data_IF_209054398298
#
_entry.id   IF_209054398298
#
_cell.length_a   1.000
_cell.length_b   1.000
_cell.length_c   1.000
_cell.angle_alpha   90.00
_cell.angle_beta   90.00
_cell.angle_gamma   90.00
#
_symmetry.space_group_name_H-M   'P 1'
#
loop_
_entity.id
_entity.type
_entity.pdbx_description
1 polymer ?
#
# COMPACT_ATOMS: atom_id res chain seq x y z
N UNK A 1 38.94 -5.75 4.92
CA UNK A 1 38.01 -5.72 5.38
C UNK A 1 36.90 -6.22 4.61
N UNK A 2 36.84 -6.37 3.19
CA UNK A 2 35.61 -6.64 2.03
C UNK A 2 35.09 -7.85 2.69
N UNK A 3 35.43 -9.19 3.11
CA UNK A 3 35.07 -10.17 3.51
C UNK A 3 34.42 -9.99 5.07
N UNK A 4 34.30 -9.09 5.80
CA UNK A 4 33.40 -8.57 6.97
C UNK A 4 32.16 -8.38 6.74
N UNK A 5 32.09 -7.59 5.47
CA UNK A 5 30.77 -7.18 5.00
C UNK A 5 30.24 -7.91 4.00
N UNK A 6 31.07 -9.10 3.30
CA UNK A 6 30.04 -10.17 2.73
C UNK A 6 29.52 -10.89 3.56
N UNK A 7 30.26 -11.65 4.27
CA UNK A 7 29.85 -12.81 5.83
C UNK A 7 28.66 -11.38 6.11
N UNK A 8 28.60 -9.84 6.65
CA UNK A 8 27.56 -9.21 7.26
C UNK A 8 26.33 -9.51 6.48
N UNK A 9 26.56 -9.15 5.41
CA UNK A 9 25.43 -9.34 4.32
C UNK A 9 24.86 -10.36 4.29
N UNK A 10 25.58 -11.51 4.21
CA UNK A 10 25.01 -13.23 4.16
C UNK A 10 24.23 -13.37 5.22
N UNK A 11 24.88 -13.73 6.88
CA UNK A 11 24.47 -13.34 7.94
C UNK A 11 23.03 -12.98 8.01
N UNK A 12 23.10 -11.52 7.56
CA UNK A 12 21.56 -10.27 7.43
C UNK A 12 20.48 -11.11 7.23
N UNK A 13 20.97 -11.76 5.73
CA UNK A 13 20.09 -12.36 4.75
C UNK A 13 19.34 -13.66 5.67
N UNK A 14 20.29 -13.98 5.94
CA UNK A 14 20.00 -15.75 6.68
C UNK A 14 18.73 -15.65 7.63
N UNK A 15 19.26 -14.36 8.93
CA UNK A 15 18.67 -14.16 9.87
C UNK A 15 17.63 -14.04 9.34
N UNK A 16 17.24 -12.99 8.59
CA UNK A 16 16.22 -12.66 8.14
C UNK A 16 15.18 -13.62 7.98
N UNK A 17 15.64 -14.59 6.92
CA UNK A 17 14.85 -15.51 6.55
C UNK A 17 14.70 -16.65 7.21
N UNK A 18 15.01 -16.81 8.11
CA UNK A 18 14.83 -17.69 9.22
C UNK A 18 14.55 -17.34 10.33
N UNK A 19 14.03 -15.85 10.63
CA UNK A 19 12.87 -15.29 11.40
C UNK A 19 11.36 -15.21 10.42
N UNK A 20 11.42 -15.08 9.12
CA UNK A 20 10.36 -15.12 8.15
C UNK A 20 9.36 -16.87 8.43
N UNK A 21 10.58 -17.69 8.06
CA UNK A 21 10.31 -19.00 8.18
C UNK A 21 9.46 -19.25 9.74
N UNK A 22 10.09 -18.73 10.63
CA UNK A 22 9.67 -19.18 11.74
C UNK A 22 8.21 -18.19 12.56
N UNK A 23 8.62 -17.26 11.59
CA UNK A 23 7.14 -16.31 11.90
C UNK A 23 5.76 -17.38 10.87
N UNK A 24 6.15 -17.36 9.65
CA UNK A 24 5.17 -18.09 8.89
C UNK A 24 4.44 -19.41 9.49
N UNK A 25 5.73 -20.33 10.02
CA UNK A 25 4.96 -21.83 10.36
C UNK A 25 4.29 -21.83 11.82
N UNK A 26 4.41 -20.12 12.65
CA UNK A 26 3.44 -20.13 13.84
C UNK A 26 2.41 -19.46 13.50
N UNK A 27 1.71 -18.35 11.96
CA UNK A 27 1.01 -18.39 11.76
C UNK A 27 0.55 -19.18 10.76
N UNK A 28 1.41 -20.26 10.48
CA UNK A 28 0.41 -21.18 9.87
C UNK A 28 -0.33 -22.29 10.52
N UNK A 29 0.67 -22.64 11.50
CA UNK A 29 0.02 -23.47 13.14
C UNK A 29 -1.60 -22.74 13.56
N UNK A 30 -1.09 -21.04 13.64
CA UNK A 30 -2.60 -20.76 14.08
C UNK A 30 -3.62 -20.92 13.20
N UNK A 31 -3.29 -20.84 11.86
CA UNK A 31 -4.48 -21.19 10.94
C UNK A 31 -4.76 -22.76 11.08
N UNK A 32 -4.44 -23.58 11.09
CA UNK A 32 -4.65 -24.93 11.21
C UNK A 32 -5.58 -25.51 12.76
N UNK A 33 -4.87 -24.70 13.53
CA UNK A 33 -5.77 -24.25 14.78
C UNK A 33 -7.04 -24.04 14.97
N UNK A 34 -7.75 -23.13 13.47
CA UNK A 34 -8.90 -22.60 12.99
C UNK A 34 -8.79 -21.22 13.78
N UNK A 35 -7.69 -20.38 14.39
CA UNK A 35 -7.81 -19.28 14.31
C UNK A 35 -7.55 -18.65 13.34
N UNK A 36 -7.82 -17.32 13.35
CA UNK A 36 -7.65 -16.19 12.63
C UNK A 36 -6.40 -15.49 12.42
N UNK A 37 -5.76 -15.18 11.42
CA UNK A 37 -4.21 -14.68 11.33
C UNK A 37 -4.04 -13.53 12.31
N UNK A 38 -5.34 -12.79 12.17
CA UNK A 38 -5.16 -11.26 12.31
C UNK A 38 -6.87 -11.39 12.48
N UNK A 39 -7.32 -10.85 14.18
CA UNK A 39 -8.63 -10.55 14.00
C UNK A 39 -9.20 -9.49 13.55
N UNK A 40 -10.30 -9.95 12.95
CA UNK A 40 -11.30 -8.22 11.80
C UNK A 40 -12.08 -7.42 13.09
N UNK A 41 -11.36 -6.03 13.09
CA UNK A 41 -12.20 -5.23 13.92
C UNK A 41 -12.93 -4.37 13.20
N UNK A 42 -14.72 -4.90 13.31
CA UNK A 42 -15.14 -4.17 11.93
C UNK A 42 -14.82 -2.36 12.48
N UNK A 43 -15.45 -1.62 11.37
CA UNK A 43 -15.62 -0.53 11.48
C UNK A 43 -16.81 -0.08 10.53
N UNK A 44 -16.94 1.25 10.69
CA UNK A 44 -17.95 2.21 9.82
C UNK A 44 -17.24 2.26 8.41
N UNK A 45 -17.85 2.53 7.54
CA UNK A 45 -17.79 2.24 6.04
C UNK A 45 -16.82 4.00 5.70
N UNK A 46 -16.24 4.31 5.27
CA UNK A 46 -15.26 5.33 5.15
C UNK A 46 -15.97 6.61 4.19
N UNK A 47 -16.00 7.72 4.66
CA UNK A 47 -17.04 8.86 4.51
C UNK A 47 -17.03 9.38 3.51
N UNK A 48 -15.77 9.34 2.81
CA UNK A 48 -15.47 9.51 1.59
C UNK A 48 -16.09 9.22 -0.19
N UNK A 49 -16.75 9.86 -0.90
CA UNK A 49 -16.78 9.00 -2.26
C UNK A 49 -15.76 8.97 -3.16
N UNK A 50 -16.28 8.56 -4.13
CA UNK A 50 -15.05 8.22 -5.50
C UNK A 50 -14.31 9.15 -5.90
N UNK A 51 -14.67 11.08 -5.24
CA UNK A 51 -13.43 12.04 -5.70
C UNK A 51 -12.26 12.34 -4.85
N UNK A 52 -12.38 10.93 -4.08
CA UNK A 52 -11.14 11.77 -3.15
C UNK A 52 -9.95 10.33 -4.25
N UNK A 53 -10.20 9.18 -4.10
CA UNK A 53 -9.53 8.42 -4.87
C UNK A 53 -8.87 8.77 -6.33
N UNK A 54 -9.67 9.51 -6.84
CA UNK A 54 -9.42 10.24 -8.34
C UNK A 54 -8.49 11.45 -8.33
N UNK A 55 -9.03 12.68 -7.38
CA UNK A 55 -7.91 13.28 -6.86
C UNK A 55 -6.44 12.80 -6.11
N UNK A 56 -6.59 11.74 -5.30
CA UNK A 56 -5.39 11.52 -4.82
C UNK A 56 -4.63 10.28 -5.27
N UNK A 57 -5.29 9.78 -6.94
CA UNK A 57 -4.27 8.86 -7.29
C UNK A 57 -3.96 9.64 -8.96
N UNK A 58 -4.55 10.76 -9.08
CA UNK A 58 -4.04 11.52 -10.18
C UNK A 58 -2.59 11.73 -10.38
N UNK A 59 -1.76 11.63 -9.64
CA UNK A 59 -0.18 11.99 -9.66
C UNK A 59 -0.22 11.00 -10.57
N UNK A 60 -0.21 9.45 -9.46
CA UNK A 60 0.24 8.29 -10.20
C UNK A 60 -0.81 7.74 -11.43
N UNK A 61 -1.96 8.00 -11.32
CA UNK A 61 -2.15 7.63 -13.06
C UNK A 61 -1.75 8.49 -14.23
N UNK A 62 -1.34 9.67 -14.10
CA UNK A 62 -0.61 10.93 -15.08
C UNK A 62 0.68 10.45 -15.00
N UNK A 63 1.34 9.87 -13.88
CA UNK A 63 2.68 9.17 -14.26
C UNK A 63 2.51 7.75 -15.27
N UNK A 64 1.79 7.30 -14.96
CA UNK A 64 1.98 5.86 -15.67
C UNK A 64 1.22 6.08 -17.07
N UNK A 65 0.03 7.06 -17.36
CA UNK A 65 -0.64 7.46 -18.39
C UNK A 65 0.55 7.77 -19.13
N UNK A 66 1.51 8.98 -18.48
CA UNK A 66 2.71 9.61 -19.37
C UNK A 66 4.21 8.09 -19.89
N UNK A 67 4.36 6.82 -18.97
CA UNK A 67 4.67 5.80 -19.33
C UNK A 67 4.23 5.15 -20.41
N UNK A 68 2.84 4.69 -20.42
CA UNK A 68 2.46 4.16 -21.39
C UNK A 68 2.31 4.36 -22.92
N UNK A 69 1.57 6.08 -23.10
CA UNK A 69 1.16 6.65 -24.24
C UNK A 69 2.27 8.23 -24.74
N UNK A 70 2.70 8.38 -23.76
CA UNK A 70 3.74 9.89 -24.20
C UNK A 70 4.78 9.40 -25.51
N UNK A 71 5.47 7.97 -25.24
CA UNK A 71 6.78 7.79 -25.75
C UNK A 71 7.96 8.66 -25.24
N UNK A 72 9.19 8.47 -26.32
CA UNK A 72 10.57 8.23 -25.59
C UNK A 72 10.44 10.10 -25.69
N UNK A 73 9.86 11.30 -24.75
CA UNK A 73 10.83 12.74 -24.65
C UNK A 73 11.30 12.61 -23.25
N UNK A 74 12.21 13.88 -23.31
CA UNK A 74 13.39 13.99 -21.76
C UNK A 74 12.51 15.31 -21.14
N UNK A 75 12.78 15.17 -20.00
CA UNK A 75 12.35 15.84 -18.98
C UNK A 75 12.62 15.77 -17.47
N UNK A 76 13.76 16.15 -16.98
CA UNK A 76 14.17 15.83 -15.58
C UNK A 76 13.51 15.89 -13.90
N UNK A 77 12.20 16.76 -14.96
CA UNK A 77 11.29 17.17 -13.30
C UNK A 77 10.07 15.85 -13.48
N UNK A 78 9.47 14.77 -14.15
CA UNK A 78 9.20 13.72 -14.38
C UNK A 78 10.22 12.10 -13.35
N UNK A 79 11.10 12.68 -13.87
CA UNK A 79 11.96 11.24 -13.06
C UNK A 79 12.26 11.82 -11.73
N UNK A 80 12.10 13.50 -10.88
CA UNK A 80 11.88 13.57 -9.48
C UNK A 80 10.80 12.79 -8.61
N UNK A 81 9.78 12.70 -8.97
CA UNK A 81 8.73 11.63 -8.37
C UNK A 81 8.86 10.31 -9.04
N UNK A 82 9.34 10.14 -9.83
CA UNK A 82 9.63 8.54 -9.70
C UNK A 82 10.96 8.35 -8.93
N UNK A 83 12.15 9.17 -8.84
CA UNK A 83 13.39 8.91 -8.08
C UNK A 83 13.12 8.56 -6.61
N UNK A 84 12.08 8.60 -5.83
CA UNK A 84 11.87 8.21 -4.73
C UNK A 84 11.23 6.70 -4.73
N UNK A 85 10.40 6.41 -5.11
CA UNK A 85 9.98 5.00 -5.20
C UNK A 85 10.96 4.06 -5.41
N UNK A 86 11.84 4.28 -6.56
CA UNK A 86 12.57 3.81 -7.18
C UNK A 86 13.79 3.17 -6.30
N UNK A 87 14.62 4.07 -5.37
CA UNK A 87 15.36 3.77 -4.45
C UNK A 87 15.09 1.90 -3.83
N UNK A 88 13.40 1.76 -3.55
CA UNK A 88 13.57 1.03 -2.44
C UNK A 88 13.09 -0.76 -3.76
N UNK A 89 12.66 0.52 -4.91
CA UNK A 89 12.77 -1.30 -5.90
C UNK A 89 13.66 -1.49 -6.52
N UNK A 90 14.85 -1.04 -6.90
CA UNK A 90 15.70 -1.06 -7.41
C UNK A 90 16.85 -2.13 -6.59
N UNK A 91 16.72 -2.03 -4.93
CA UNK A 91 17.58 -2.67 -4.54
C UNK A 91 17.39 -3.87 -3.86
N UNK A 92 16.47 -4.91 -5.15
CA UNK A 92 16.33 -5.75 -5.07
C UNK A 92 16.41 -6.25 -6.69
N UNK A 93 17.36 -6.09 -7.44
CA UNK A 93 18.55 -6.98 -7.74
C UNK A 93 18.73 -6.99 -9.50
N UNK A 94 18.19 -5.96 -10.29
CA UNK A 94 18.21 -5.98 -12.13
C UNK A 94 19.65 -4.97 -12.21
N UNK A 95 19.86 -5.41 -14.01
CA UNK A 95 20.83 -4.62 -14.43
C UNK A 95 20.50 -2.97 -14.38
N UNK A 96 20.92 -2.41 -15.64
CA UNK A 96 20.53 -0.86 -16.07
C UNK A 96 20.09 0.26 -18.06
N UNK A 97 19.19 0.02 -17.88
CA UNK A 97 18.64 0.79 -19.45
C UNK A 97 17.43 1.34 -19.45
N UNK A 98 17.46 2.44 -19.93
CA UNK A 98 16.88 3.46 -20.74
C UNK A 98 15.63 4.19 -20.55
N UNK A 99 15.66 5.77 -19.85
CA UNK A 99 15.63 6.97 -20.59
C UNK A 99 13.81 7.31 -20.19
N UNK A 100 14.28 8.78 -20.43
CA UNK A 100 13.16 9.78 -20.68
C UNK A 100 11.75 10.26 -19.88
N UNK A 101 10.97 11.22 -19.82
CA UNK A 101 9.96 12.05 -19.19
C UNK A 101 9.37 13.03 -19.82
N UNK A 102 7.84 13.34 -19.25
CA UNK A 102 7.17 14.65 -19.25
C UNK A 102 6.62 14.90 -20.53
N UNK A 103 5.33 15.25 -19.54
CA UNK A 103 4.08 16.28 -20.34
C UNK A 103 3.18 16.92 -19.36
N UNK A 104 3.19 18.33 -19.32
CA UNK A 104 2.11 19.67 -20.08
C UNK A 104 1.02 19.32 -19.26
N UNK A 105 0.27 18.42 -18.54
CA UNK A 105 -1.21 18.69 -16.98
C UNK A 105 -0.85 19.26 -16.17
N UNK A 106 0.60 19.22 -15.23
CA UNK A 106 0.57 19.66 -14.02
C UNK A 106 0.79 21.14 -13.94
N UNK A 107 0.29 21.75 -14.89
CA UNK A 107 1.09 23.34 -15.00
C UNK A 107 1.07 24.34 -13.54
N UNK A 108 0.19 24.31 -12.60
CA UNK A 108 0.59 24.90 -11.24
C UNK A 108 1.75 24.67 -10.69
N UNK A 109 1.21 22.90 -10.27
CA UNK A 109 2.35 22.10 -9.78
C UNK A 109 3.95 21.90 -9.92
N UNK A 110 3.63 21.33 -11.22
CA UNK A 110 4.71 21.30 -11.94
C UNK A 110 5.77 23.15 -12.11
N UNK A 111 4.96 24.22 -11.62
CA UNK A 111 5.55 25.23 -11.78
C UNK A 111 6.10 25.21 -10.39
N UNK A 112 5.48 24.94 -9.93
CA UNK A 112 6.10 24.90 -8.27
C UNK A 112 6.79 24.28 -7.83
N UNK A 113 7.47 22.76 -8.51
CA UNK A 113 8.18 21.47 -8.45
C UNK A 113 9.52 22.38 -9.77
N UNK A 114 8.81 22.86 -10.88
CA UNK A 114 10.72 23.28 -11.17
C UNK A 114 10.51 24.79 -10.93
N UNK A 115 10.32 25.69 -9.97
CA UNK A 115 11.07 26.49 -9.17
C UNK A 115 11.75 25.91 -8.08
N UNK A 116 11.42 24.69 -7.31
CA UNK A 116 12.22 24.20 -6.41
C UNK A 116 13.66 23.20 -7.00
N UNK A 117 13.05 22.81 -7.97
CA UNK A 117 14.61 22.03 -8.98
C UNK A 117 15.46 22.93 -9.96
N UNK A 118 15.10 24.38 -10.18
CA UNK A 118 16.14 25.14 -11.55
C UNK A 118 16.67 25.36 -10.63
N UNK A 119 17.64 24.78 -9.56
CA UNK A 119 18.95 25.28 -9.01
C UNK A 119 19.68 24.50 -8.09
N UNK A 120 19.44 22.99 -7.96
CA UNK A 120 20.09 22.20 -6.80
C UNK A 120 20.52 21.35 -7.79
N UNK A 121 21.45 20.68 -6.26
CA UNK A 121 21.97 19.60 -6.98
C UNK A 121 21.27 18.24 -7.16
N UNK A 122 21.54 16.96 -7.62
CA UNK A 122 20.39 15.30 -7.60
C UNK A 122 20.56 15.27 -5.98
N UNK A 123 21.31 15.73 -5.05
CA UNK A 123 20.61 15.24 -3.62
C UNK A 123 19.58 16.33 -2.85
N UNK A 124 19.78 17.65 -3.80
CA UNK A 124 18.79 18.56 -3.08
C UNK A 124 17.33 17.93 -4.74
N UNK A 125 17.21 17.50 -5.11
CA UNK A 125 15.81 17.03 -5.97
C UNK A 125 15.60 15.74 -5.59
N UNK A 126 16.21 14.81 -4.51
CA UNK A 126 15.72 14.09 -3.76
C UNK A 126 15.19 14.52 -2.46
N UNK A 127 15.92 15.31 -2.05
CA UNK A 127 14.82 16.05 -0.65
C UNK A 127 13.88 16.75 -0.94
N UNK A 128 14.04 17.71 -2.35
CA UNK A 128 12.66 18.42 -2.83
C UNK A 128 11.44 17.37 -2.86
N UNK A 129 11.91 16.56 -3.53
CA UNK A 129 10.54 15.21 -4.08
C UNK A 129 9.70 14.77 -2.84
N UNK A 130 11.51 14.20 -1.88
CA UNK A 130 10.52 13.91 -0.14
C UNK A 130 9.46 14.89 0.02
N UNK A 131 9.93 16.05 0.29
CA UNK A 131 9.40 16.99 0.81
C UNK A 131 7.33 17.36 0.42
N UNK A 132 7.69 16.78 -1.26
CA UNK A 132 6.48 16.89 -2.04
C UNK A 132 5.40 15.72 -1.56
N UNK A 133 6.01 14.74 -1.36
CA UNK A 133 5.52 13.53 -1.32
C UNK A 133 4.91 13.59 0.20
N UNK A 134 5.42 13.86 1.22
CA UNK A 134 5.09 14.43 2.38
C UNK A 134 4.16 15.50 2.80
N UNK A 135 4.65 16.50 1.81
CA UNK A 135 2.89 17.81 1.55
C UNK A 135 2.12 16.78 1.49
N UNK A 136 2.15 16.12 0.22
CA UNK A 136 0.82 15.46 -1.12
C UNK A 136 0.41 14.63 0.42
N UNK A 137 0.79 13.93 1.52
CA UNK A 137 0.21 13.12 2.28
C UNK A 137 -0.54 13.93 3.44
N UNK A 138 -0.14 14.67 4.27
CA UNK A 138 -0.62 15.85 4.60
C UNK A 138 -1.45 16.29 3.98
N UNK A 139 -1.66 17.27 2.63
CA UNK A 139 -2.90 17.74 2.35
C UNK A 139 -4.04 16.73 1.95
N UNK A 140 -3.52 14.94 1.81
CA UNK A 140 -4.48 14.09 2.10
C UNK A 140 -5.55 14.13 2.98
N UNK A 141 -4.89 13.69 4.34
CA UNK A 141 -5.49 14.01 5.46
C UNK A 141 -6.30 15.06 5.61
N UNK A 142 -5.72 16.58 5.16
CA UNK A 142 -6.76 18.05 5.41
C UNK A 142 -7.63 17.88 4.91
N UNK A 143 -7.67 16.87 2.89
CA UNK A 143 -8.73 17.24 2.89
C UNK A 143 -9.40 15.91 3.18
N UNK A 144 -9.19 14.76 3.87
CA UNK A 144 -10.47 13.86 3.74
C UNK A 144 -10.69 14.68 5.21
N UNK A 145 -10.09 15.52 6.02
CA UNK A 145 -11.15 15.87 7.60
C UNK A 145 -12.31 17.33 6.66
N UNK A 146 -11.59 18.03 5.99
CA UNK A 146 -12.12 19.60 5.92
C UNK A 146 -12.74 19.37 4.89
N UNK A 147 -13.39 18.26 3.83
CA UNK A 147 -13.49 18.30 2.54
C UNK A 147 -14.74 16.83 2.72
N UNK A 148 -14.32 16.10 3.68
CA UNK A 148 -15.18 14.60 4.17
C UNK A 148 -16.20 14.34 5.24
N UNK A 149 -15.43 15.74 6.14
CA UNK A 149 -15.58 15.18 7.48
C UNK A 149 -15.13 13.89 8.20
N UNK A 150 -14.48 12.94 7.92
CA UNK A 150 -13.57 12.11 8.39
C UNK A 150 -12.89 12.26 9.77
N UNK A 151 -13.29 11.98 10.52
CA UNK A 151 -12.51 11.48 12.00
C UNK A 151 -11.41 10.84 12.41
N UNK A 152 -10.55 10.76 12.80
CA UNK A 152 -9.62 10.44 13.27
C UNK A 152 -9.35 8.58 13.21
N UNK A 153 -10.36 8.15 13.51
CA UNK A 153 -10.68 6.72 13.45
C UNK A 153 -11.10 6.31 12.09
N UNK A 154 -11.85 7.42 11.34
CA UNK A 154 -11.99 7.19 10.01
C UNK A 154 -11.03 7.28 9.06
N UNK A 155 -9.25 7.77 9.76
CA UNK A 155 -8.15 8.25 9.04
C UNK A 155 -7.28 6.79 9.51
N UNK A 156 -8.13 5.99 10.20
CA UNK A 156 -6.93 4.94 10.66
C UNK A 156 -5.76 4.96 11.92
N UNK A 157 -6.05 6.33 12.61
CA UNK A 157 -5.15 6.20 13.60
C UNK A 157 -5.21 6.10 14.42
N UNK A 158 -4.25 5.06 15.86
CA UNK A 158 -4.87 4.42 16.36
C UNK A 158 -4.91 5.28 18.30
N UNK A 159 -5.98 4.85 18.96
CA UNK A 159 -7.17 5.28 19.58
C UNK A 159 -6.15 5.77 20.93
N UNK A 160 -5.05 5.23 21.01
CA UNK A 160 -4.24 5.26 22.06
C UNK A 160 -2.89 4.94 21.86
N UNK A 161 -1.77 4.88 23.05
CA UNK A 161 -0.51 4.74 22.48
C UNK A 161 -0.02 3.11 22.67
N UNK A 162 -1.19 2.38 23.48
CA UNK A 162 -1.00 0.65 23.30
C UNK A 162 -1.45 0.47 22.12
N UNK A 163 -2.20 0.60 21.39
CA UNK A 163 -2.82 0.25 20.33
C UNK A 163 -2.15 0.45 19.38
N UNK A 164 -1.20 1.75 19.68
CA UNK A 164 -0.49 2.06 18.38
C UNK A 164 0.90 0.88 18.41
N UNK A 165 1.71 0.81 19.91
CA UNK A 165 2.76 0.00 19.97
C UNK A 165 1.85 -1.36 19.43
N UNK A 166 0.75 -1.94 19.49
CA UNK A 166 0.13 -2.91 18.85
C UNK A 166 0.19 -3.06 17.43
N UNK A 167 0.13 -1.88 16.74
CA UNK A 167 0.03 -1.70 15.11
C UNK A 167 1.46 -1.96 14.57
N UNK A 168 2.58 -1.15 15.22
CA UNK A 168 3.49 -1.47 15.09
C UNK A 168 4.29 -3.01 15.08
N UNK A 169 3.68 -3.70 16.34
CA UNK A 169 4.15 -4.81 16.47
C UNK A 169 3.44 -6.21 14.98
N UNK A 170 1.77 -5.48 14.76
CA UNK A 170 1.55 -6.10 13.81
C UNK A 170 2.07 -5.88 12.44
N UNK A 171 2.59 -4.81 12.04
CA UNK A 171 3.23 -4.61 11.10
C UNK A 171 4.61 -5.25 11.13
N UNK A 172 5.39 -5.38 12.04
CA UNK A 172 6.54 -5.75 11.93
C UNK A 172 6.24 -7.31 11.94
N UNK A 173 5.32 -7.88 12.63
CA UNK A 173 5.02 -9.49 12.29
C UNK A 173 4.61 -9.50 10.86
N UNK A 174 4.08 -8.55 10.05
CA UNK A 174 3.84 -8.99 8.83
C UNK A 174 4.69 -8.72 7.77
N UNK A 175 5.54 -7.86 8.33
CA UNK A 175 6.97 -8.11 7.13
C UNK A 175 7.59 -9.11 7.53
N UNK A 176 8.11 -10.02 8.61
CA UNK A 176 8.57 -10.85 8.94
C UNK A 176 8.06 -11.87 8.24
N UNK A 177 6.59 -12.66 8.52
CA UNK A 177 5.92 -13.23 7.56
C UNK A 177 5.90 -13.49 6.02
N UNK A 178 6.19 -11.97 5.35
CA UNK A 178 6.18 -11.81 4.11
C UNK A 178 7.58 -11.56 3.17
N UNK A 179 8.74 -11.87 4.15
CA UNK A 179 10.06 -11.45 3.53
C UNK A 179 10.35 -12.69 2.45
N UNK A 180 10.01 -14.16 3.33
CA UNK A 180 10.33 -14.99 2.29
C UNK A 180 9.35 -15.22 0.87
N UNK A 181 8.29 -15.04 1.20
CA UNK A 181 7.29 -15.30 0.05
C UNK A 181 7.65 -14.13 -1.00
N UNK A 182 7.59 -12.81 -0.74
CA UNK A 182 8.05 -11.92 -1.64
C UNK A 182 9.41 -12.21 -2.48
N UNK A 183 10.35 -12.45 -1.50
CA UNK A 183 11.83 -12.99 -1.99
C UNK A 183 11.63 -14.29 -3.01
N UNK A 184 10.97 -15.15 -2.71
CA UNK A 184 10.56 -16.34 -3.45
C UNK A 184 10.27 -16.15 -4.82
N UNK A 185 8.81 -15.05 -4.55
CA UNK A 185 8.54 -14.98 -6.16
C UNK A 185 9.47 -13.67 -6.87
N UNK A 186 10.51 -12.98 -5.85
CA UNK A 186 11.30 -12.08 -6.83
C UNK A 186 12.64 -13.19 -7.93
N UNK A 187 12.91 -14.03 -6.92
CA UNK A 187 13.78 -15.15 -7.11
C UNK A 187 13.43 -15.65 -8.55
N UNK A 188 11.89 -16.62 -8.44
CA UNK A 188 11.74 -17.16 -9.78
C UNK A 188 11.39 -16.25 -10.62
N UNK A 189 11.30 -14.90 -10.60
CA UNK A 189 10.98 -13.84 -11.84
C UNK A 189 12.30 -13.52 -12.58
N UNK A 190 13.29 -13.21 -11.81
CA UNK A 190 14.94 -13.10 -11.71
C UNK A 190 15.42 -14.54 -13.06
N UNK A 191 14.66 -15.30 -12.12
CA UNK A 191 14.95 -17.30 -12.65
C UNK A 191 14.44 -16.94 -14.48
N UNK A 192 12.91 -16.33 -14.35
CA UNK A 192 12.50 -16.78 -15.82
C UNK A 192 12.64 -15.69 -16.66
N UNK A 193 12.59 -14.66 -16.31
CA UNK A 193 13.05 -13.21 -17.01
C UNK A 193 14.33 -13.07 -17.00
N UNK A 194 15.26 -12.61 -17.88
CA UNK A 194 16.45 -12.35 -18.12
C UNK A 194 16.43 -11.04 -17.39
N UNK A 195 17.82 -11.30 -16.66
CA UNK A 195 17.71 -9.61 -15.59
C UNK A 195 17.49 -8.36 -16.70
N UNK A 196 16.86 -7.52 -16.53
CA UNK A 196 16.41 -6.45 -17.38
C UNK A 196 16.65 -5.55 -16.69
N UNK A 197 17.27 -4.49 -17.74
CA UNK A 197 17.78 -3.48 -17.40
C UNK A 197 17.20 -2.14 -16.50
N UNK A 198 17.32 -2.08 -15.20
CA UNK A 198 16.46 -1.17 -14.14
C UNK A 198 17.85 0.27 -13.80
N UNK A 199 18.25 0.31 -12.83
CA UNK A 199 17.74 1.57 -12.22
C UNK A 199 19.02 2.76 -12.48
N UNK A 200 18.54 4.27 -13.16
CA UNK A 200 19.72 4.90 -13.26
C UNK A 200 20.08 5.65 -11.44
N UNK A 201 19.24 5.34 -10.78
CA UNK A 201 19.77 6.23 -9.47
C UNK A 201 20.70 5.27 -8.78
N UNK A 202 20.35 3.84 -8.65
CA UNK A 202 21.37 2.63 -8.57
C UNK A 202 22.75 2.70 -9.28
N UNK A 203 22.63 2.84 -10.35
CA UNK A 203 24.01 3.08 -11.34
C UNK A 203 24.48 4.45 -10.58
N UNK A 204 23.60 5.59 -10.35
CA UNK A 204 24.54 6.53 -9.95
C UNK A 204 24.92 6.63 -8.48
N UNK A 205 24.43 5.80 -7.82
CA UNK A 205 24.68 5.57 -6.65
C UNK A 205 26.10 4.62 -6.43
N UNK A 206 26.34 3.75 -7.63
CA UNK A 206 27.18 2.81 -7.58
C UNK A 206 28.33 3.17 -8.00
N UNK A 207 28.41 4.25 -8.76
CA UNK A 207 29.29 5.19 -9.71
C UNK A 207 30.21 6.07 -9.12
N UNK A 208 29.07 6.98 -8.15
CA UNK A 208 29.29 8.23 -7.59
C UNK A 208 28.07 8.50 -6.16
N UNK A 209 28.45 7.63 -5.09
CA UNK A 209 27.66 7.58 -3.71
C UNK A 209 28.37 9.08 -3.33
N UNK A 210 27.48 9.52 -2.76
CA UNK A 210 27.94 10.80 -1.60
C UNK A 210 26.71 10.41 -0.36
N UNK A 211 27.29 10.21 0.55
CA UNK A 211 26.69 9.75 2.06
C UNK A 211 25.58 10.67 2.26
N UNK A 212 25.52 11.96 1.51
CA UNK A 212 24.27 12.70 1.67
C UNK A 212 23.28 12.03 0.90
N UNK A 213 23.35 11.90 -0.75
CA UNK A 213 22.61 11.30 -1.55
C UNK A 213 22.47 10.08 -1.13
N UNK A 214 22.86 9.12 -0.54
CA UNK A 214 22.30 7.67 0.00
C UNK A 214 21.20 7.89 1.33
N UNK A 215 21.61 9.50 1.90
CA UNK A 215 20.62 9.43 3.00
C UNK A 215 19.39 10.30 2.81
N UNK A 216 19.38 10.98 1.61
CA UNK A 216 17.88 11.15 0.75
C UNK A 216 17.63 10.44 0.08
N UNK A 217 18.19 9.27 -0.19
CA UNK A 217 17.33 8.31 -0.88
C UNK A 217 16.69 7.46 0.17
N UNK A 218 17.57 7.06 1.05
CA UNK A 218 16.87 6.50 2.07
C UNK A 218 15.92 6.78 3.06
N UNK A 219 15.74 8.75 3.11
CA UNK A 219 14.48 9.11 3.85
C UNK A 219 13.20 9.44 3.00
N UNK A 220 14.02 9.38 1.51
CA UNK A 220 12.68 9.10 0.41
C UNK A 220 11.97 7.71 0.61
N UNK A 221 12.82 6.97 0.00
CA UNK A 221 12.42 5.88 -0.28
C UNK A 221 11.53 5.29 1.28
N UNK A 222 12.10 5.13 2.42
CA UNK A 222 11.94 4.30 3.55
C UNK A 222 11.27 5.15 4.21
N UNK A 223 10.42 6.65 4.53
CA UNK A 223 9.57 7.48 5.26
C UNK A 223 9.06 8.11 4.01
N UNK A 224 9.14 9.01 3.29
CA UNK A 224 8.36 9.38 2.29
C UNK A 224 7.13 8.79 1.71
N UNK A 225 7.80 7.98 0.70
CA UNK A 225 6.92 6.98 -0.25
C UNK A 225 5.87 6.40 0.72
N UNK A 226 6.11 5.23 1.41
CA UNK A 226 5.23 4.66 2.70
C UNK A 226 4.23 5.82 3.07
N UNK A 227 4.71 6.72 3.82
CA UNK A 227 3.24 7.76 4.14
C UNK A 227 2.14 8.22 2.94
N UNK A 228 2.64 8.47 1.95
CA UNK A 228 1.94 8.88 0.79
C UNK A 228 1.30 7.46 0.19
N UNK A 229 1.89 6.34 -0.20
CA UNK A 229 1.63 5.17 -0.69
C UNK A 229 0.43 4.41 -0.09
N UNK A 230 0.31 3.94 1.38
CA UNK A 230 -0.39 3.51 2.33
C UNK A 230 -1.70 4.72 2.35
N UNK A 231 -0.93 6.23 2.42
CA UNK A 231 -2.85 6.55 2.56
C UNK A 231 -3.49 6.84 1.20
N UNK A 232 -2.61 6.91 0.14
CA UNK A 232 -3.32 6.57 -1.20
C UNK A 232 -4.35 5.45 -1.72
N UNK A 233 -3.77 4.12 -0.95
CA UNK A 233 -3.85 2.47 -2.29
C UNK A 233 -4.44 2.42 -0.53
N UNK A 234 -4.34 2.16 0.75
CA UNK A 234 -5.18 1.85 1.68
C UNK A 234 -6.11 2.94 2.61
N UNK A 235 -5.71 3.61 2.95
CA UNK A 235 -6.66 4.24 3.40
C UNK A 235 -7.63 5.16 2.33
N UNK A 236 -6.93 5.50 1.65
CA UNK A 236 -8.43 6.41 0.23
C UNK A 236 -8.89 5.10 -0.65
N UNK A 237 -8.04 4.41 -1.31
CA UNK A 237 -8.13 4.04 -2.55
C UNK A 237 -8.98 2.65 -2.01
N UNK A 238 -8.77 1.27 -1.57
CA UNK A 238 -9.22 0.43 -0.39
C UNK A 238 -10.42 0.98 0.29
N UNK A 239 -10.15 1.58 1.34
CA UNK A 239 -11.37 2.32 1.77
C UNK A 239 -12.61 2.74 1.61
N UNK A 240 -12.56 3.27 -0.11
CA UNK A 240 -13.52 3.61 -0.61
C UNK A 240 -14.40 2.05 -1.45
N UNK A 241 -13.39 1.63 -1.79
CA UNK A 241 -13.62 0.30 -2.60
C UNK A 241 -14.37 -0.65 -1.66
N UNK A 242 -13.81 -0.65 -0.12
CA UNK A 242 -14.62 -1.16 0.94
C UNK A 242 -15.89 -0.98 1.30
N UNK A 243 -16.19 0.13 1.10
CA UNK A 243 -17.35 1.56 1.21
C UNK A 243 -18.17 0.55 0.26
N UNK A 244 -17.91 1.02 -1.22
CA UNK A 244 -18.78 0.60 -1.98
C UNK A 244 -19.44 -1.03 -1.90
N UNK A 245 -18.35 -2.07 -1.65
CA UNK A 245 -19.05 -3.25 -1.61
C UNK A 245 -19.81 -3.19 -0.43
N UNK A 246 -19.48 -2.67 0.67
CA UNK A 246 -20.42 -3.12 1.64
C UNK A 246 -21.71 -2.20 1.73
N UNK A 247 -21.76 -1.23 0.87
CA UNK A 247 -23.15 -0.83 0.24
C UNK A 247 -23.93 -1.49 -0.85
N UNK A 248 -23.30 -2.08 -1.93
CA UNK A 248 -24.03 -2.95 -2.48
C UNK A 248 -24.17 -3.97 -1.43
N UNK A 249 -23.72 -5.15 -0.95
CA UNK A 249 -24.11 -5.99 0.08
C UNK A 249 -24.95 -5.56 1.12
N UNK A 250 -25.28 -4.12 1.66
CA UNK A 250 -26.54 -4.00 2.41
C UNK A 250 -27.94 -3.98 1.30
N UNK A 251 -27.81 -3.06 0.12
CA UNK A 251 -28.87 -3.35 -0.79
C UNK A 251 -29.38 -4.70 -1.28
N UNK A 252 -28.68 -5.67 -1.50
CA UNK A 252 -29.10 -6.95 -1.81
C UNK A 252 -29.52 -7.55 -0.69
N UNK A 253 -29.38 -7.60 0.29
CA UNK A 253 -29.52 -8.02 1.57
C UNK A 253 -31.01 -7.18 1.82
N UNK A 254 -31.14 -6.17 1.94
CA UNK A 254 -32.83 -5.17 1.49
C UNK A 254 -33.60 -5.68 0.76
N UNK A 255 -32.98 -6.00 -0.76
CA UNK A 255 -34.16 -7.19 -1.59
C UNK A 255 -34.53 -7.99 -1.23
N UNK A 256 -33.53 -8.97 -0.69
CA UNK A 256 -33.68 -10.34 -0.54
C UNK A 256 -34.82 -10.64 0.31
N UNK A 257 -34.77 -9.92 1.33
CA UNK A 257 -35.47 -9.33 2.58
C UNK A 257 -37.39 -9.22 2.21
N UNK A 258 -37.24 -8.15 1.35
CA UNK A 258 -37.79 -7.88 0.78
C UNK A 258 -39.28 -8.82 -0.24
N UNK A 259 -38.28 -9.46 -0.74
CA UNK A 259 -38.97 -10.56 -1.55
C UNK A 259 -39.06 -11.90 -0.91
N UNK A 260 -38.66 -12.15 0.52
CA UNK A 260 -39.02 -13.20 1.26
C UNK A 260 -40.69 -12.69 2.26
N UNK A 261 -41.24 -11.43 1.74
CA UNK A 261 -42.25 -10.92 2.59
C UNK A 261 -43.26 -11.74 1.88
N UNK A 262 -44.24 -13.03 2.03
CA UNK A 262 -44.92 -13.37 1.35
C UNK A 262 -46.53 -12.41 1.32
N UNK A 263 -46.52 -11.89 -0.03
CA UNK A 263 -47.48 -10.96 -0.44
C UNK A 263 -48.69 -10.83 0.68
N UNK A 264 -48.83 -9.97 1.18
CA UNK A 264 -50.38 -9.56 2.05
C UNK A 264 -51.97 -9.60 1.26
N UNK A 265 -51.58 -9.76 0.22
CA UNK A 265 -52.79 -9.67 -0.97
C UNK A 265 -54.11 -10.93 -0.94
N UNK A 266 -53.67 -11.74 0.16
CA UNK A 266 -54.98 -13.13 -0.04
C UNK A 266 -54.86 -13.16 1.42
N UNK A 267 -55.08 -12.90 2.77
CA UNK A 267 -55.31 -13.08 3.93
C UNK A 267 -56.06 -12.10 4.58
N UNK A 268 -57.57 -11.09 3.80
CA UNK A 268 -58.46 -10.44 4.41
C UNK A 268 -59.70 -10.57 3.98
N UNK A 269 -60.27 -11.70 4.23
CA UNK A 269 -61.47 -12.64 4.14
C UNK A 269 -61.76 -13.82 5.51
N UNK A 270 -62.10 -13.04 6.69
CA UNK A 270 -62.82 -13.83 7.92
C UNK A 270 -61.52 -14.58 8.96
N UNK A 271 -61.32 -13.26 9.40
CA UNK A 271 -60.71 -13.46 10.57
C UNK A 271 -61.36 -12.88 12.18
N UNK A 272 -61.92 -13.90 13.20
CA UNK A 272 -62.52 -13.36 14.39
C UNK A 272 -61.49 -12.42 15.33
N UNK A 273 -61.71 -11.01 15.90
CA UNK A 273 -60.83 -10.81 16.45
C UNK A 273 -60.62 -11.36 18.39
N UNK A 274 -61.49 -12.66 18.45
CA UNK A 274 -60.92 -13.01 19.36
C UNK A 274 -59.32 -14.16 19.09
N UNK A 275 -59.57 -14.47 18.08
CA UNK A 275 -58.33 -15.59 17.57
C UNK A 275 -56.85 -14.97 17.12
N UNK A 276 -56.94 -13.81 17.81
CA UNK A 276 -55.69 -13.21 17.61
C UNK A 276 -54.18 -13.64 18.24
N UNK A 277 -54.09 -14.69 17.15
CA UNK A 277 -52.85 -15.28 18.21
C UNK A 277 -51.33 -14.00 18.38
N UNK A 278 -50.62 -14.73 19.47
CA UNK A 278 -49.68 -13.05 19.61
C UNK A 278 -48.78 -12.88 18.14
N UNK A 279 -48.81 -11.57 18.20
CA UNK A 279 -47.72 -11.09 16.97
C UNK A 279 -46.41 -11.85 17.21
N UNK A 280 -46.43 -12.17 15.75
CA UNK A 280 -44.92 -13.22 15.61
C UNK A 280 -44.00 -12.75 16.07
N UNK A 281 -43.24 -11.93 16.82
CA UNK A 281 -41.86 -11.36 17.82
C UNK A 281 -41.15 -11.50 16.50
N UNK A 282 -40.98 -10.41 15.71
CA UNK A 282 -40.22 -10.22 14.76
C UNK A 282 -38.96 -10.75 14.63
N UNK A 283 -38.44 -11.90 14.71
CA UNK A 283 -36.89 -11.94 15.04
C UNK A 283 -35.99 -11.21 14.81
N UNK A 284 -35.27 -11.20 15.77
CA UNK A 284 -34.34 -9.92 15.89
C UNK A 284 -33.02 -10.10 15.05
N UNK A 285 -33.63 -10.03 13.61
CA UNK A 285 -32.59 -9.77 12.69
C UNK A 285 -30.88 -9.35 13.18
N UNK A 286 -30.11 -10.34 13.55
CA UNK A 286 -28.74 -10.01 13.98
C UNK A 286 -28.00 -10.44 12.67
N UNK A 287 -28.34 -9.07 12.51
CA UNK A 287 -26.93 -8.45 10.79
C UNK A 287 -26.08 -8.82 11.71
N UNK A 288 -25.43 -9.82 10.82
CA UNK A 288 -24.16 -10.45 11.31
C UNK A 288 -23.00 -9.17 10.59
N UNK A 289 -22.25 -8.21 10.80
CA UNK A 289 -21.45 -7.41 10.10
C UNK A 289 -20.56 -7.84 8.86
N UNK A 290 -21.16 -7.67 7.81
CA UNK A 290 -20.75 -8.35 6.80
C UNK A 290 -19.54 -8.03 5.78
N UNK A 291 -18.29 -9.39 6.47
CA UNK A 291 -17.06 -9.00 6.44
C UNK A 291 -16.82 -8.84 4.77
N UNK A 292 -16.07 -7.65 4.24
CA UNK A 292 -15.37 -7.25 2.99
C UNK A 292 -14.72 -8.61 2.07
N UNK A 293 -15.01 -8.66 1.17
CA UNK A 293 -14.55 -9.62 0.15
C UNK A 293 -12.67 -8.96 0.24
N UNK A 294 -12.21 -10.18 -1.17
CA UNK A 294 -11.28 -9.74 -1.16
C UNK A 294 -11.17 -8.97 -2.53
N UNK A 295 -11.96 -8.16 -3.15
CA UNK A 295 -11.96 -7.73 -4.09
C UNK A 295 -11.43 -6.02 -3.96
N UNK A 296 -11.79 -5.79 -3.01
CA UNK A 296 -10.51 -4.53 -2.89
C UNK A 296 -9.38 -4.59 -2.68
N UNK A 297 -8.68 -5.58 -2.03
CA UNK A 297 -7.20 -5.50 -1.72
C UNK A 297 -7.14 -6.05 -2.96
N UNK A 298 -7.58 -7.09 -4.19
CA UNK A 298 -7.11 -7.55 -4.92
C UNK A 298 -6.72 -6.23 -6.00
N UNK A 299 -7.74 -5.40 -6.14
CA UNK A 299 -7.77 -4.09 -7.26
C UNK A 299 -6.64 -3.02 -6.27
N UNK A 300 -6.79 -2.80 -5.10
CA UNK A 300 -5.66 -1.34 -5.10
C UNK A 300 -4.28 -2.57 -4.53
N UNK A 301 -3.84 -3.44 -4.67
CA UNK A 301 -2.74 -4.28 -4.70
C UNK A 301 -2.15 -4.31 -6.62
N UNK A 302 -3.22 -4.85 -7.11
CA UNK A 302 -2.76 -4.49 -8.79
C UNK A 302 -2.62 -3.35 -8.94
N UNK A 303 -3.22 -2.14 -8.42
CA UNK A 303 -3.16 -0.75 -9.11
C UNK A 303 -1.90 0.00 -7.99
N UNK A 304 -1.37 -0.82 -6.79
CA UNK A 304 -0.07 -0.51 -6.36
C UNK A 304 1.00 -1.25 -6.97
N UNK A 305 1.01 -1.96 -7.72
CA UNK A 305 2.20 -3.11 -8.41
C UNK A 305 1.91 -2.12 -9.54
N UNK A 306 1.13 -1.66 -10.17
CA UNK A 306 1.08 -1.16 -12.09
C UNK A 306 1.70 0.27 -11.79
N UNK A 307 1.46 0.96 -10.62
CA UNK A 307 2.33 2.32 -10.25
C UNK A 307 3.76 2.59 -10.48
N UNK A 308 4.11 1.42 -10.04
CA UNK A 308 5.42 0.88 -10.18
C UNK A 308 5.36 0.23 -11.68
N UNK A 309 5.10 0.37 -12.84
CA UNK A 309 5.35 -0.39 -13.92
C UNK A 309 6.66 0.75 -14.68
N UNK A 310 7.50 -0.39 -15.53
CA UNK A 310 8.20 0.91 -15.98
C UNK A 310 10.19 0.13 -15.14
N UNK A 311 10.09 -0.58 -13.73
CA UNK A 311 10.80 -0.48 -13.08
C UNK A 311 10.88 -1.71 -12.88
N UNK A 312 11.37 -2.77 -14.38
CA UNK A 312 11.76 -4.03 -14.32
C UNK A 312 10.42 -5.15 -13.95
N UNK A 313 11.06 -6.35 -13.47
CA UNK A 313 10.17 -7.40 -12.63
C UNK A 313 9.77 -6.83 -11.51
N UNK A 314 10.15 -5.74 -10.63
CA UNK A 314 9.34 -5.51 -9.18
C UNK A 314 7.86 -5.36 -9.45
N UNK A 315 7.08 -5.15 -9.92
CA UNK A 315 5.19 -4.53 -10.03
C UNK A 315 5.21 -6.35 -9.52
N UNK A 316 5.33 -7.47 -9.91
CA UNK A 316 4.88 -8.73 -9.41
C UNK A 316 5.04 -9.09 -7.87
N UNK A 317 5.96 -8.88 -7.12
CA UNK A 317 6.87 -8.78 -5.87
C UNK A 317 5.93 -7.43 -4.93
N UNK A 318 5.72 -6.39 -5.67
CA UNK A 318 4.22 -4.72 -5.11
C UNK A 318 3.44 -5.82 -4.95
N UNK A 319 2.71 -5.98 -5.94
CA UNK A 319 1.20 -6.94 -5.88
C UNK A 319 1.15 -7.69 -4.89
N UNK A 320 1.97 -8.55 -4.62
CA UNK A 320 1.99 -9.16 -3.23
C UNK A 320 2.46 -8.64 -2.31
N UNK A 321 2.85 -7.69 -2.28
CA UNK A 321 3.33 -6.72 -0.75
C UNK A 321 1.74 -6.26 -0.54
N UNK A 322 1.43 -5.64 -2.24
CA UNK A 322 0.14 -4.93 -1.92
C UNK A 322 -1.18 -5.59 -1.07
N UNK A 323 -1.14 -6.76 -1.42
CA UNK A 323 -2.05 -7.71 -1.07
C UNK A 323 -1.90 -8.01 0.74
N UNK A 324 -0.61 -8.04 1.02
CA UNK A 324 0.07 -8.28 2.35
C UNK A 324 -0.75 -6.94 3.19
N UNK A 325 -0.42 -5.52 2.37
CA UNK A 325 -1.05 -4.25 3.06
C UNK A 325 -2.34 -4.48 3.42
N UNK A 326 -2.99 -5.18 1.89
CA UNK A 326 -4.38 -4.49 1.72
C UNK A 326 -5.40 -5.05 3.13
N UNK A 327 -5.12 -7.18 3.17
CA UNK A 327 -4.91 -7.56 4.05
C UNK A 327 -5.15 -7.21 5.42
N UNK A 328 -3.87 -6.29 5.94
CA UNK A 328 -3.76 -5.88 7.47
C UNK A 328 -4.65 -4.60 7.19
N UNK A 329 -4.65 -3.54 6.63
CA UNK A 329 -5.70 -2.70 6.33
C UNK A 329 -7.14 -3.34 6.94
N UNK A 330 -7.77 -4.34 5.18
CA UNK A 330 -9.17 -4.66 6.31
C UNK A 330 -9.27 -5.22 7.07
N UNK A 331 -8.30 -6.26 7.87
CA UNK A 331 -8.82 -6.88 9.24
C UNK A 331 -8.51 -5.95 10.34
N UNK A 332 -7.74 -4.35 10.15
CA UNK A 332 -7.35 -3.53 11.14
C UNK A 332 -7.89 -2.36 11.21
N UNK A 333 -8.29 -1.46 10.43
CA UNK A 333 -8.66 -0.30 9.55
C UNK A 333 -8.08 0.52 9.99
N UNK A 334 -6.35 0.21 10.24
CA UNK A 334 -5.78 0.96 10.63
C UNK A 334 -4.64 1.46 9.56
N UNK A 335 -4.11 2.45 9.74
CA UNK A 335 -3.28 2.94 8.69
C UNK A 335 -1.68 2.53 9.62
N UNK A 336 -1.20 2.51 10.40
CA UNK A 336 0.06 2.36 11.20
C UNK A 336 0.32 0.53 11.02
N UNK A 337 0.02 0.11 10.76
CA UNK A 337 0.44 -1.35 10.84
C UNK A 337 1.03 -1.28 9.23
N UNK A 338 0.09 -1.16 8.63
CA UNK A 338 0.70 -0.93 6.80
C UNK A 338 1.94 -0.11 6.64
N UNK A 339 1.96 1.21 7.31
CA UNK A 339 3.14 2.00 7.00
C UNK A 339 4.11 1.12 7.80
N UNK A 340 3.96 0.78 8.80
CA UNK A 340 5.09 0.09 9.60
C UNK A 340 5.54 -1.08 8.86
N UNK A 341 4.96 -2.15 8.29
CA UNK A 341 5.22 -3.10 7.57
C UNK A 341 6.31 -2.43 5.90
N UNK A 342 6.00 -1.75 5.62
CA UNK A 342 5.95 -1.26 4.13
C UNK A 342 7.68 -0.32 4.68
N UNK A 343 7.58 0.28 5.47
CA UNK A 343 8.80 1.25 6.52
C UNK A 343 9.77 0.08 6.25
N UNK A 344 9.72 -0.96 6.68
CA UNK A 344 10.55 -1.92 7.23
C UNK A 344 10.86 -3.01 5.95
N UNK A 345 10.31 -3.06 5.20
CA UNK A 345 10.66 -3.47 3.67
C UNK A 345 11.42 -2.56 3.18
N UNK A 346 11.43 -1.54 2.95
CA UNK A 346 12.32 -0.43 2.88
C UNK A 346 13.07 0.15 3.10
N UNK A 347 13.42 0.06 4.42
CA UNK A 347 14.51 -0.11 5.30
C UNK A 347 15.78 -1.48 5.33
N UNK A 348 14.76 -2.57 5.21
CA UNK A 348 15.55 -3.83 5.48
C UNK A 348 16.27 -3.72 3.84
N UNK A 349 15.73 -3.65 2.91
CA UNK A 349 16.73 -3.22 1.60
C UNK A 349 17.73 -2.12 1.74
N UNK A 350 17.32 -1.19 2.09
CA UNK A 350 18.32 0.03 2.39
C UNK A 350 19.68 -0.79 3.37
N UNK A 351 19.40 -1.67 3.97
CA UNK A 351 20.49 -2.32 5.12
C UNK A 351 21.53 -3.03 3.79
N UNK A 352 20.52 -3.89 3.02
CA UNK A 352 21.05 -5.23 2.29
C UNK A 352 22.30 -4.11 1.54
N UNK A 353 21.51 -2.51 0.66
CA UNK A 353 22.28 -1.80 -0.17
C UNK A 353 23.66 -1.64 0.52
N UNK A 354 23.26 -0.90 1.65
CA UNK A 354 25.04 -0.37 2.15
C UNK A 354 26.13 -1.71 2.86
N UNK A 355 25.14 -2.50 2.99
CA UNK A 355 26.26 -3.75 3.42
C UNK A 355 26.99 -4.37 2.05
N UNK A 356 26.03 -4.04 1.27
CA UNK A 356 26.60 -4.29 -0.47
C UNK A 356 27.78 -3.42 -0.71
N UNK A 357 27.67 -2.19 -0.62
CA UNK A 357 28.70 -1.07 -0.84
C UNK A 357 29.80 -1.08 -0.09
N UNK A 358 29.80 -1.51 0.98
CA UNK A 358 30.44 -1.67 1.91
C UNK A 358 31.44 -2.64 1.78
N UNK A 359 30.73 -4.27 1.05
CA UNK A 359 31.65 -5.13 0.80
C UNK A 359 32.31 -4.70 -0.44
N UNK A 360 32.03 -3.78 -1.54
CA UNK A 360 32.48 -3.39 -2.72
C UNK A 360 33.77 -2.47 -2.18
N UNK A 361 34.19 -1.90 -1.83
CA UNK A 361 34.86 -0.75 -0.95
C UNK A 361 35.86 -1.57 -0.06
#
# INVERSE_FOLDING_TARGET
MPDAFGYALSLTVGLAMTVSLATLFRLFQKHIDGRPLLEYEPRQPAPWNVLAPLVMLAPLVFALWSTLFAGPQYDATAETTTLSATAAAGAVGAPPAAWFGSSAAAAPVLHLTRRMTDAGSTTGRIWASAAMTLMLAACSYLLLTVAFGATPQDLGFPRDWRQACGDVKIGAVAWAASLVPIYAILLVLNFAFEPTEGHPLIENLLVDHSLHMMAAAAFAAVIAAPLYEETAFRLVLQGWLERRELLARRVSTIADVVQEVPGEAEATHGLDPSDAAPMPQTPAVTFAHPQVGWSPIAISSVLFGLAHYGHGVSPAPLILLGVVLGYLYRQTHRILPCIVCHLLFNAFTFVLLALQFAAMG
#
